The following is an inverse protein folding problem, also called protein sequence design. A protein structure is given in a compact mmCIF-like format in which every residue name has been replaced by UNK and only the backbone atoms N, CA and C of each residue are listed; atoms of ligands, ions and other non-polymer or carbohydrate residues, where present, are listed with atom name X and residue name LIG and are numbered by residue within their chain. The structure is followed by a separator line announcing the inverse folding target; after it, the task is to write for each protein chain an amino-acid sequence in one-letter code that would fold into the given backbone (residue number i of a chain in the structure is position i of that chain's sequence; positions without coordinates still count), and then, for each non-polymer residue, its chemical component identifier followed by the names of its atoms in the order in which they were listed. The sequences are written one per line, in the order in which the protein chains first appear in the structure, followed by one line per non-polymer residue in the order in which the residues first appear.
data_IF_219655904043
#
_entry.id   IF_219655904043
#
_cell.length_a   1.000
_cell.length_b   1.000
_cell.length_c   1.000
_cell.angle_alpha   90.00
_cell.angle_beta   90.00
_cell.angle_gamma   90.00
#
_symmetry.space_group_name_H-M   'P 1'
#
loop_
_entity.id
_entity.type
_entity.pdbx_description
1 polymer ?
#
# COMPACT_ATOMS: atom_id res chain seq x y z
N UNK A 1 35.37 51.43 29.23
CA UNK A 1 35.68 50.69 30.71
C UNK A 1 35.07 49.52 30.61
N UNK A 2 35.22 48.35 29.78
CA UNK A 2 36.67 47.42 29.92
C UNK A 2 35.38 46.36 30.18
N UNK A 3 35.77 45.16 29.18
CA UNK A 3 36.45 44.09 28.61
C UNK A 3 35.37 43.18 29.88
N UNK A 4 35.57 41.63 29.11
CA UNK A 4 36.38 41.01 28.28
C UNK A 4 35.86 39.73 27.67
N UNK A 5 36.46 39.26 27.38
CA UNK A 5 36.31 37.97 26.07
C UNK A 5 37.08 36.88 26.77
N UNK A 6 36.59 35.31 27.37
CA UNK A 6 37.02 34.08 27.36
C UNK A 6 36.61 32.98 26.66
N UNK A 7 37.34 32.40 25.62
CA UNK A 7 37.19 31.00 25.63
C UNK A 7 38.48 30.08 26.22
N UNK A 8 38.32 28.37 25.66
CA UNK A 8 39.41 27.52 25.91
C UNK A 8 39.08 26.74 27.55
N UNK A 9 38.85 25.77 27.62
CA UNK A 9 39.39 24.58 27.38
C UNK A 9 38.88 23.64 28.09
N UNK A 10 38.19 22.13 27.82
CA UNK A 10 38.12 20.88 28.21
C UNK A 10 38.03 19.59 27.37
N UNK A 11 38.54 18.21 27.60
CA UNK A 11 39.39 17.83 26.87
C UNK A 11 38.93 16.67 26.31
N UNK A 12 39.24 15.92 25.18
CA UNK A 12 38.52 14.95 24.38
C UNK A 12 38.43 13.16 25.20
N UNK A 13 37.42 12.52 23.97
CA UNK A 13 38.01 10.99 24.06
C UNK A 13 36.68 10.34 24.42
N UNK A 14 36.81 9.18 23.13
CA UNK A 14 37.17 8.51 22.46
C UNK A 14 36.37 8.37 20.99
N UNK A 15 37.15 7.61 19.61
CA UNK A 15 36.21 7.64 18.55
C UNK A 15 35.37 6.38 18.64
N UNK A 16 34.58 6.17 18.08
CA UNK A 16 33.71 4.85 17.58
C UNK A 16 33.27 5.10 15.93
N UNK A 17 33.06 3.86 15.31
CA UNK A 17 34.07 3.58 14.27
C UNK A 17 33.29 4.33 12.96
N UNK A 18 34.05 4.10 11.91
CA UNK A 18 33.96 4.48 10.45
C UNK A 18 32.86 3.73 9.92
N UNK A 19 32.33 4.88 8.90
CA UNK A 19 30.93 3.87 7.93
C UNK A 19 31.74 4.43 6.80
N UNK A 20 32.57 2.42 6.73
CA UNK A 20 33.18 2.53 5.54
C UNK A 20 31.94 2.45 4.48
N UNK A 21 32.40 2.82 3.41
CA UNK A 21 31.62 3.00 2.16
C UNK A 21 30.75 1.77 1.40
N UNK A 22 29.71 2.68 1.02
CA UNK A 22 29.19 1.47 0.26
C UNK A 22 27.89 1.99 -0.84
N UNK A 23 29.17 1.87 -2.36
CA UNK A 23 28.50 3.01 -3.76
C UNK A 23 26.92 1.97 -3.54
N UNK A 24 26.67 2.89 -4.04
CA UNK A 24 25.11 2.76 -4.24
C UNK A 24 24.52 3.16 -5.86
N UNK A 25 24.66 2.23 -6.37
CA UNK A 25 24.54 2.62 -7.76
C UNK A 25 23.33 3.36 -8.23
N UNK A 26 23.38 4.52 -8.44
CA UNK A 26 22.27 5.48 -9.07
C UNK A 26 22.05 4.93 -10.20
N UNK A 27 21.12 4.27 -10.39
CA UNK A 27 20.28 3.72 -11.89
C UNK A 27 18.62 4.84 -11.85
N UNK A 28 19.00 4.99 -12.28
CA UNK A 28 17.37 6.44 -12.55
C UNK A 28 16.28 5.33 -12.54
N UNK A 29 14.94 5.42 -12.05
CA UNK A 29 13.67 5.00 -11.60
C UNK A 29 12.63 5.41 -12.39
N UNK A 30 12.36 4.93 -13.81
CA UNK A 30 11.63 5.37 -14.58
C UNK A 30 10.07 4.93 -14.35
N UNK A 31 9.50 6.07 -13.62
CA UNK A 31 7.62 6.15 -13.44
C UNK A 31 7.04 4.77 -13.83
N UNK A 32 6.53 3.78 -13.86
CA UNK A 32 5.68 2.91 -14.84
C UNK A 32 5.73 1.03 -14.56
N UNK A 33 6.74 0.67 -14.18
CA UNK A 33 6.95 -0.54 -14.72
C UNK A 33 6.69 -1.08 -13.36
N UNK A 34 6.30 -2.43 -13.68
CA UNK A 34 5.82 -3.44 -12.35
C UNK A 34 7.16 -4.03 -11.52
N UNK A 35 7.43 -4.15 -10.81
CA UNK A 35 8.70 -4.25 -10.10
C UNK A 35 8.88 -5.90 -9.98
N UNK A 36 9.37 -6.72 -10.96
CA UNK A 36 9.98 -8.10 -10.58
C UNK A 36 10.62 -8.89 -9.82
N UNK A 37 10.74 -8.58 -8.66
CA UNK A 37 11.57 -9.26 -7.55
C UNK A 37 11.39 -10.58 -6.62
N UNK A 38 11.75 -11.88 -7.26
CA UNK A 38 12.61 -13.22 -6.71
C UNK A 38 11.93 -13.96 -7.90
N UNK A 39 13.47 -14.68 -8.01
CA UNK A 39 13.76 -15.77 -8.82
C UNK A 39 14.22 -16.73 -8.05
N UNK A 40 13.47 -17.89 -7.52
CA UNK A 40 13.64 -18.74 -7.08
C UNK A 40 13.28 -20.28 -7.74
N UNK A 41 14.14 -20.85 -8.17
CA UNK A 41 14.02 -22.17 -8.64
C UNK A 41 13.04 -22.43 -9.90
N UNK A 42 13.44 -22.22 -11.18
CA UNK A 42 13.05 -22.22 -12.28
C UNK A 42 11.68 -21.56 -12.27
N UNK A 43 10.79 -20.84 -11.43
CA UNK A 43 10.11 -19.94 -11.15
C UNK A 43 10.14 -18.38 -11.09
N UNK A 44 8.76 -17.42 -11.73
CA UNK A 44 9.16 -15.69 -11.45
C UNK A 44 8.14 -15.69 -10.64
N UNK A 45 8.25 -14.83 -9.61
CA UNK A 45 7.62 -14.44 -8.74
C UNK A 45 7.16 -12.59 -8.89
N UNK A 46 6.32 -12.66 -9.30
CA UNK A 46 5.44 -11.15 -9.37
C UNK A 46 5.16 -10.91 -7.86
N UNK A 47 5.40 -9.39 -7.86
CA UNK A 47 4.24 -8.57 -6.66
C UNK A 47 3.92 -7.40 -7.38
N UNK A 48 2.68 -7.05 -7.66
CA UNK A 48 2.14 -5.91 -7.97
C UNK A 48 1.74 -5.04 -7.69
N UNK A 49 1.67 -3.60 -7.68
CA UNK A 49 0.56 -2.72 -6.84
C UNK A 49 -0.12 -2.03 -7.63
N UNK A 50 -1.66 -1.42 -7.67
CA UNK A 50 -2.58 -1.09 -8.03
C UNK A 50 -2.85 -0.31 -6.89
N UNK A 51 -3.14 0.97 -7.74
CA UNK A 51 -4.23 2.10 -7.11
C UNK A 51 -4.75 3.32 -8.14
N UNK A 52 -5.28 3.81 -7.55
CA UNK A 52 -6.03 5.06 -8.19
C UNK A 52 -5.87 6.29 -7.93
N UNK A 53 -4.81 6.53 -7.35
CA UNK A 53 -3.99 7.85 -6.05
C UNK A 53 -5.56 8.55 -5.42
N UNK A 54 -6.41 8.34 -5.53
CA UNK A 54 -7.92 8.30 -4.42
C UNK A 54 -8.58 7.52 -3.77
N UNK A 55 -7.36 7.16 -3.04
CA UNK A 55 -8.06 5.93 -2.08
C UNK A 55 -8.25 4.93 -2.05
N UNK A 56 -7.83 4.32 -3.31
CA UNK A 56 -8.36 2.74 -3.60
C UNK A 56 -6.52 2.21 -4.00
N UNK A 57 -5.97 0.92 -3.24
CA UNK A 57 -4.62 0.42 -2.97
C UNK A 57 -4.91 -1.22 -2.95
N UNK A 58 -4.17 -1.84 -3.85
CA UNK A 58 -4.31 -3.40 -4.21
C UNK A 58 -2.96 -3.80 -4.01
N UNK A 59 -2.96 -4.92 -3.94
CA UNK A 59 -1.68 -5.62 -3.62
C UNK A 59 -1.72 -7.34 -3.81
N UNK A 60 -0.92 -7.39 -5.13
CA UNK A 60 -1.38 -9.00 -5.87
C UNK A 60 0.24 -9.66 -6.01
N UNK A 61 0.47 -10.73 -5.20
CA UNK A 61 1.41 -11.39 -5.53
C UNK A 61 1.23 -13.07 -6.14
N UNK A 62 1.42 -13.48 -7.00
CA UNK A 62 1.86 -14.13 -8.02
C UNK A 62 3.15 -14.86 -8.07
N UNK A 63 3.34 -16.26 -8.02
CA UNK A 63 4.19 -17.49 -8.80
C UNK A 63 3.63 -17.61 -9.90
N UNK A 64 4.82 -17.75 -11.27
CA UNK A 64 4.61 -18.70 -12.49
C UNK A 64 5.55 -18.91 -13.41
N UNK A 65 5.83 -19.80 -14.14
CA UNK A 65 6.86 -20.53 -14.85
C UNK A 65 7.49 -19.32 -16.06
N UNK A 66 6.52 -18.45 -16.41
CA UNK A 66 6.72 -17.28 -17.44
C UNK A 66 6.58 -16.26 -16.72
N UNK A 67 7.39 -15.17 -16.55
CA UNK A 67 7.17 -13.42 -16.38
C UNK A 67 5.79 -12.84 -16.85
N UNK A 68 5.45 -12.61 -18.03
CA UNK A 68 4.20 -12.71 -18.73
C UNK A 68 3.17 -12.61 -17.66
N UNK A 69 3.26 -14.43 -17.66
CA UNK A 69 1.62 -14.88 -16.97
C UNK A 69 2.01 -14.44 -15.65
N UNK A 70 3.13 -14.92 -15.02
CA UNK A 70 3.22 -14.22 -13.48
C UNK A 70 2.61 -12.78 -13.15
N UNK A 71 2.71 -11.66 -14.24
CA UNK A 71 2.35 -10.65 -13.99
C UNK A 71 1.16 -10.30 -14.37
N UNK A 72 -0.06 -11.00 -15.09
CA UNK A 72 -0.91 -10.82 -15.48
C UNK A 72 -1.80 -11.35 -14.25
N UNK A 73 -1.12 -12.50 -13.95
CA UNK A 73 -2.13 -13.25 -13.11
C UNK A 73 -1.67 -11.98 -11.58
N UNK A 74 -0.73 -11.89 -10.92
CA UNK A 74 -0.28 -10.65 -9.88
C UNK A 74 -1.93 -9.47 -10.40
N UNK A 75 -1.90 -8.72 -11.53
CA UNK A 75 -2.56 -7.62 -11.80
C UNK A 75 -3.91 -8.17 -11.32
N UNK A 76 -4.61 -9.36 -11.75
CA UNK A 76 -5.55 -9.90 -11.50
C UNK A 76 -6.25 -9.52 -9.97
N UNK A 77 -4.74 -10.60 -9.30
CA UNK A 77 -5.57 -11.07 -7.60
C UNK A 77 -5.31 -9.88 -7.41
N UNK A 78 -4.14 -8.42 -7.81
CA UNK A 78 -4.22 -7.12 -7.30
C UNK A 78 -5.84 -6.34 -7.30
N UNK A 79 -6.18 -6.44 -8.14
CA UNK A 79 -7.57 -6.05 -8.29
C UNK A 79 -8.75 -6.45 -7.48
N UNK A 80 -8.71 -7.83 -6.92
CA UNK A 80 -9.20 -8.45 -6.65
C UNK A 80 -8.86 -7.90 -4.80
N UNK A 81 -7.85 -7.73 -4.57
CA UNK A 81 -7.64 -7.15 -3.29
C UNK A 81 -7.24 -5.75 -3.42
N UNK A 82 -8.62 -5.09 -3.77
CA UNK A 82 -8.29 -3.59 -3.44
C UNK A 82 -8.88 -3.15 -1.89
N UNK A 83 -8.73 -2.32 -1.66
CA UNK A 83 -8.65 -1.99 -0.15
C UNK A 83 -9.37 -0.29 -0.15
N UNK A 84 -10.22 0.40 0.59
CA UNK A 84 -10.65 1.40 0.67
C UNK A 84 -9.45 1.76 1.31
N UNK A 85 -8.04 3.32 1.13
CA UNK A 85 -7.51 3.84 2.50
C UNK A 85 -8.37 5.24 2.55
N UNK A 86 -8.29 5.30 3.99
CA UNK A 86 -8.73 6.37 4.61
C UNK A 86 -8.02 7.50 4.74
N UNK A 87 -8.01 8.71 3.94
CA UNK A 87 -7.09 10.02 4.43
C UNK A 87 -7.72 10.37 5.51
N UNK A 88 -7.16 11.23 6.11
CA UNK A 88 -7.17 12.05 7.57
C UNK A 88 -6.51 13.70 7.12
N UNK A 89 -6.65 14.56 8.34
CA UNK A 89 -6.40 16.11 8.02
C UNK A 89 -5.37 16.27 9.25
N UNK A 90 -3.84 16.35 9.28
CA UNK A 90 -3.07 17.17 10.24
C UNK A 90 -3.16 18.13 10.86
N UNK A 91 -4.42 18.02 12.34
CA UNK A 91 -4.47 19.44 13.03
C UNK A 91 -5.45 19.50 12.22
N UNK A 92 -5.48 21.04 11.91
CA UNK A 92 -6.76 21.63 10.63
C UNK A 92 -7.53 21.11 10.06
N UNK A 93 -8.65 20.64 10.12
CA UNK A 93 -9.78 20.21 9.17
C UNK A 93 -9.35 20.83 8.02
N UNK A 94 -8.55 21.50 7.33
CA UNK A 94 -8.79 22.63 5.93
C UNK A 94 -8.55 21.87 4.90
N UNK A 95 -9.38 22.04 3.96
CA UNK A 95 -9.14 21.82 2.50
C UNK A 95 -9.66 19.85 2.20
N UNK A 96 -8.68 19.36 1.44
CA UNK A 96 -9.18 18.15 1.15
C UNK A 96 -7.79 17.18 2.44
N UNK A 97 -8.46 15.98 2.82
CA UNK A 97 -7.70 15.26 3.25
C UNK A 97 -5.80 14.67 2.43
N UNK A 98 -5.21 14.66 3.07
CA UNK A 98 -3.54 14.27 2.64
C UNK A 98 -2.81 13.79 3.47
N UNK A 99 -3.38 13.56 4.70
CA UNK A 99 -2.41 12.34 5.19
C UNK A 99 -3.33 11.04 6.06
N UNK A 100 -2.40 10.32 6.42
CA UNK A 100 -3.45 9.49 7.24
C UNK A 100 -4.10 9.67 8.54
N UNK A 101 -5.29 9.46 8.54
CA UNK A 101 -6.34 10.25 10.02
C UNK A 101 -5.40 9.47 11.21
N UNK A 102 -5.00 8.63 11.66
CA UNK A 102 -4.42 8.41 12.76
C UNK A 102 -3.00 7.22 12.85
N UNK A 103 -1.97 7.16 14.01
CA UNK A 103 -0.81 6.16 13.70
C UNK A 103 -1.69 5.13 13.53
N UNK A 104 -1.12 4.46 12.36
CA UNK A 104 -1.46 2.96 12.14
C UNK A 104 -0.47 1.93 12.06
N UNK A 105 -0.28 0.86 12.46
CA UNK A 105 0.68 -0.02 12.64
C UNK A 105 0.83 -0.86 12.04
N UNK A 106 1.37 -1.85 10.61
CA UNK A 106 0.89 -3.12 10.72
C UNK A 106 1.96 -3.73 10.50
N UNK A 107 1.89 -5.34 10.67
CA UNK A 107 2.73 -5.84 10.53
C UNK A 107 2.66 -7.71 9.56
N UNK A 108 3.56 -7.88 9.45
CA UNK A 108 3.79 -9.50 8.19
C UNK A 108 5.53 -9.38 8.53
N UNK A 109 5.28 -10.77 9.33
CA UNK A 109 6.24 -11.65 9.92
C UNK A 109 7.23 -11.24 11.09
N UNK A 110 8.15 -10.79 10.84
CA UNK A 110 8.88 -9.93 11.71
C UNK A 110 8.94 -8.39 11.55
N UNK A 111 8.61 -8.21 10.10
CA UNK A 111 8.48 -6.58 9.59
C UNK A 111 7.35 -5.71 10.08
N UNK A 112 7.61 -4.91 11.04
CA UNK A 112 6.67 -3.72 11.76
C UNK A 112 6.87 -2.08 10.55
N UNK A 113 5.84 -1.79 10.50
CA UNK A 113 5.10 -0.23 9.58
C UNK A 113 4.30 0.29 10.08
N UNK A 114 4.88 1.36 10.79
CA UNK A 114 4.36 2.42 11.49
C UNK A 114 4.12 3.75 10.53
N UNK A 115 2.71 3.97 9.80
CA UNK A 115 2.18 5.24 9.71
C UNK A 115 1.95 6.53 10.69
N UNK A 116 2.64 7.38 10.39
CA UNK A 116 2.29 8.69 11.22
C UNK A 116 1.87 9.71 10.41
N UNK A 117 0.67 10.25 10.70
CA UNK A 117 0.09 11.77 9.89
C UNK A 117 1.43 12.72 9.93
N UNK A 118 1.07 13.51 9.10
CA UNK A 118 2.41 14.56 8.50
C UNK A 118 1.64 15.89 8.14
N UNK A 119 2.11 16.94 8.63
CA UNK A 119 1.72 18.55 8.18
C UNK A 119 1.90 18.21 6.61
N UNK A 120 0.98 19.55 5.81
CA UNK A 120 1.05 19.66 4.51
C UNK A 120 2.43 20.01 3.47
N UNK A 121 2.76 19.34 2.75
CA UNK A 121 4.06 19.44 1.78
C UNK A 121 5.24 18.81 2.29
N UNK A 122 5.14 17.69 3.22
CA UNK A 122 5.76 16.70 3.79
C UNK A 122 6.34 15.44 2.69
N UNK A 123 5.96 15.54 1.97
CA UNK A 123 5.42 14.41 1.23
C UNK A 123 5.63 13.17 1.88
N UNK A 124 5.96 12.01 1.15
CA UNK A 124 5.56 10.52 1.73
C UNK A 124 7.62 10.36 2.45
N UNK A 125 7.73 10.51 3.23
CA UNK A 125 8.96 9.83 3.77
C UNK A 125 8.71 8.37 4.32
N UNK A 126 9.36 7.69 3.45
CA UNK A 126 9.51 6.41 3.04
C UNK A 126 10.62 5.69 2.27
N UNK A 127 10.71 4.66 2.85
CA UNK A 127 11.66 3.72 1.86
C UNK A 127 10.65 3.36 0.22
N UNK A 128 11.31 3.28 -0.80
CA UNK A 128 11.10 3.28 -1.93
C UNK A 128 10.16 2.35 -2.16
N UNK A 129 9.64 1.57 -1.78
CA UNK A 129 8.67 0.31 -1.91
C UNK A 129 7.17 1.01 -1.50
N UNK A 130 7.18 1.44 0.06
CA UNK A 130 6.25 1.62 0.83
C UNK A 130 5.62 2.80 0.57
N UNK A 131 6.97 3.92 -0.25
CA UNK A 131 6.89 5.34 -0.76
C UNK A 131 6.07 5.09 -2.21
N UNK A 132 6.08 4.18 -2.86
CA UNK A 132 5.39 3.44 -4.40
C UNK A 132 3.62 3.60 -3.94
N UNK A 133 3.86 2.65 -2.39
CA UNK A 133 2.50 2.07 -2.31
C UNK A 133 1.67 3.22 -1.90
N UNK A 134 2.09 4.04 -0.74
CA UNK A 134 1.11 4.82 0.35
C UNK A 134 0.96 5.78 -1.04
N UNK A 135 1.75 6.42 -2.21
CA UNK A 135 1.41 7.27 -3.15
C UNK A 135 0.27 6.43 -4.37
N UNK A 136 0.31 5.35 -4.89
CA UNK A 136 -0.72 4.88 -5.02
C UNK A 136 -1.75 4.85 -4.78
N UNK A 137 -1.99 4.58 -2.96
CA UNK A 137 -2.73 5.01 -2.03
C UNK A 137 -3.48 6.19 -2.27
N UNK A 138 -2.82 7.52 -2.53
CA UNK A 138 -3.23 8.74 -2.32
C UNK A 138 -3.11 9.47 -1.49
N UNK A 139 -1.67 8.99 -0.78
CA UNK A 139 -1.57 9.42 0.69
C UNK A 139 -0.33 10.40 -0.08
N UNK A 140 -0.49 11.82 0.83
CA UNK A 140 0.81 12.62 -0.23
C UNK A 140 1.59 12.98 1.19
N UNK A 141 1.08 13.05 1.98
CA UNK A 141 2.05 12.85 3.68
C UNK A 141 1.69 12.55 4.43
N UNK A 142 3.26 11.62 4.88
CA UNK A 142 3.28 10.69 5.88
C UNK A 142 4.59 10.84 5.85
N UNK A 143 4.76 10.34 7.22
CA UNK A 143 6.01 9.79 7.77
C UNK A 143 5.49 8.26 8.06
N UNK A 144 6.74 7.56 7.99
CA UNK A 144 6.71 6.18 8.33
C UNK A 144 7.77 5.74 8.68
N UNK A 145 8.26 4.21 9.43
CA UNK A 145 9.01 4.00 10.75
C UNK A 145 8.88 2.58 10.46
N UNK A 146 9.87 2.22 9.97
CA UNK A 146 9.69 0.74 9.96
C UNK A 146 11.10 0.13 10.71
N UNK A 147 10.77 -1.48 11.27
CA UNK A 147 11.56 -1.69 12.10
C UNK A 147 11.10 -3.39 11.29
N UNK A 148 12.47 -4.67 11.88
CA UNK A 148 12.56 -5.74 11.77
C UNK A 148 13.32 -6.10 10.39
N UNK A 149 13.38 -7.13 9.89
CA UNK A 149 14.30 -7.34 8.33
C UNK A 149 13.24 -6.79 7.75
N UNK A 150 13.75 -5.62 6.96
CA UNK A 150 13.23 -4.76 5.74
C UNK A 150 13.64 -5.01 4.26
N UNK A 151 14.34 -6.03 4.62
CA UNK A 151 15.36 -6.73 3.60
C UNK A 151 14.60 -7.37 2.23
N UNK A 152 13.40 -8.16 3.09
CA UNK A 152 12.87 -8.68 1.98
C UNK A 152 11.41 -8.33 1.61
N UNK A 153 11.20 -7.77 0.43
CA UNK A 153 10.17 -7.33 0.06
C UNK A 153 9.30 -7.75 0.05
N UNK A 154 8.59 -8.64 -0.06
CA UNK A 154 7.02 -9.28 -0.05
C UNK A 154 6.69 -8.90 1.38
N UNK A 155 7.53 -9.17 2.46
CA UNK A 155 6.73 -9.13 3.82
C UNK A 155 6.71 -7.41 3.76
N UNK A 156 8.17 -6.69 3.43
CA UNK A 156 7.40 -5.11 3.92
C UNK A 156 5.82 -4.43 2.99
N UNK A 157 6.09 -4.86 1.86
CA UNK A 157 4.99 -3.82 0.83
C UNK A 157 3.89 -4.77 1.40
N UNK A 158 3.57 -6.20 2.35
CA UNK A 158 2.52 -6.74 2.63
C UNK A 158 2.20 -6.05 3.98
N UNK A 159 3.53 -5.76 4.54
CA UNK A 159 3.31 -5.33 6.08
C UNK A 159 2.76 -3.65 5.89
N UNK A 160 2.91 -3.26 4.48
CA UNK A 160 2.63 -1.48 4.45
C UNK A 160 0.97 -1.39 3.93
N UNK A 161 0.75 -2.71 3.02
CA UNK A 161 -0.33 -3.02 2.79
C UNK A 161 -1.56 -3.09 3.83
N UNK A 162 -1.24 -3.54 5.26
CA UNK A 162 -1.55 -4.28 6.50
C UNK A 162 -1.90 -2.72 7.14
N UNK A 163 -1.10 -2.16 7.25
CA UNK A 163 -1.09 -0.64 8.05
C UNK A 163 -1.97 0.10 7.18
N UNK A 164 -2.00 0.25 6.01
CA UNK A 164 -3.12 1.21 4.83
C UNK A 164 -4.46 0.52 5.23
N UNK A 165 -4.56 -0.88 5.41
CA UNK A 165 -5.98 -1.19 4.93
C UNK A 165 -6.68 -0.91 7.06
N UNK A 166 -5.87 -1.08 7.68
CA UNK A 166 -6.08 -0.99 8.62
C UNK A 166 -6.88 0.48 9.27
N UNK A 167 -6.50 1.90 8.45
CA UNK A 167 -6.85 3.00 8.72
C UNK A 167 -8.46 2.60 8.65
N UNK A 168 -9.08 2.05 7.69
CA UNK A 168 -10.63 1.90 7.74
C UNK A 168 -10.97 1.35 9.19
N UNK A 169 -10.53 0.68 9.63
CA UNK A 169 -11.06 0.02 10.92
C UNK A 169 -11.04 0.62 11.90
N UNK A 170 -10.23 1.80 11.81
CA UNK A 170 -9.82 2.75 13.22
C UNK A 170 -10.93 3.66 13.06
N UNK A 171 -11.59 3.35 14.88
CA UNK A 171 -13.06 4.10 14.94
C UNK A 171 -12.36 5.24 15.39
N UNK A 172 -12.32 6.45 14.80
CA UNK A 172 -12.63 7.88 15.55
C UNK A 172 -14.21 8.38 15.73
N UNK A 173 -13.90 9.31 17.00
CA UNK A 173 -14.97 10.51 17.29
C UNK A 173 -15.85 10.63 15.91
N UNK A 174 -15.08 10.53 15.11
CA UNK A 174 -16.37 10.95 13.31
C UNK A 174 -17.23 10.08 13.23
N UNK A 175 -17.14 8.84 13.78
CA UNK A 175 -17.90 7.39 13.38
C UNK A 175 -18.55 7.06 14.32
N UNK A 176 -18.56 7.94 15.51
CA UNK A 176 -19.33 7.11 16.56
C UNK A 176 -21.19 7.47 16.49
N UNK A 177 -21.28 8.13 15.99
CA UNK A 177 -22.68 8.30 15.14
C UNK A 177 -23.13 6.58 14.61
N UNK A 178 -24.48 6.10 14.99
CA UNK A 178 -25.27 4.95 14.81
C UNK A 178 -25.43 5.05 13.27
N UNK A 179 -24.81 3.47 12.69
CA UNK A 179 -24.99 3.34 11.40
C UNK A 179 -26.54 3.22 10.83
N UNK A 180 -27.63 3.96 10.70
CA UNK A 180 -28.65 2.97 10.07
C UNK A 180 -28.13 2.55 9.08
N UNK A 181 -28.67 1.01 9.06
CA UNK A 181 -28.13 -0.34 8.09
C UNK A 181 -29.86 0.12 6.92
N UNK A 182 -28.97 -0.22 5.61
CA UNK A 182 -30.03 0.09 4.89
C UNK A 182 -29.60 -1.41 4.10
N UNK A 183 -30.85 -1.72 3.52
CA UNK A 183 -31.33 -3.45 3.03
C UNK A 183 -29.56 -3.22 2.11
N UNK A 184 -28.97 -4.53 1.89
CA UNK A 184 -28.39 -5.06 1.19
C UNK A 184 -28.90 -4.93 -0.06
N UNK A 185 -28.03 -4.64 -1.29
CA UNK A 185 -27.82 -4.61 -2.90
C UNK A 185 -28.55 -5.99 -3.41
N UNK A 186 -28.29 -7.10 -2.82
CA UNK A 186 -28.53 -8.70 -2.92
C UNK A 186 -29.77 -8.73 -2.52
N UNK A 187 -30.61 -8.17 -1.11
CA UNK A 187 -31.68 -8.15 -0.85
C UNK A 187 -32.76 -7.28 -2.15
N UNK A 188 -32.22 -5.80 -1.90
CA UNK A 188 -32.97 -4.90 -3.27
C UNK A 188 -33.23 -5.64 -4.70
N UNK A 189 -32.41 -5.66 -4.61
CA UNK A 189 -32.05 -6.17 -6.59
C UNK A 189 -32.67 -8.27 -6.82
N UNK A 190 -33.36 -8.64 -5.50
CA UNK A 190 -33.54 -10.22 -5.25
C UNK A 190 -34.02 -10.46 -6.37
N UNK A 191 -35.27 -9.82 -6.84
CA UNK A 191 -36.12 -10.62 -8.05
C UNK A 191 -35.42 -10.26 -9.62
N UNK A 192 -34.58 -9.36 -9.69
CA UNK A 192 -33.60 -8.73 -11.19
C UNK A 192 -32.60 -10.05 -10.95
N UNK A 193 -31.79 -10.01 -9.94
CA UNK A 193 -31.02 -11.28 -10.11
C UNK A 193 -31.32 -13.05 -10.20
N UNK A 194 -32.48 -13.34 -9.53
CA UNK A 194 -33.30 -14.71 -10.30
C UNK A 194 -33.10 -14.62 -11.52
N UNK A 195 -34.24 -13.90 -12.12
CA UNK A 195 -34.79 -13.43 -13.42
C UNK A 195 -33.51 -13.36 -14.23
N UNK A 196 -32.39 -13.28 -13.75
CA UNK A 196 -31.35 -12.81 -14.71
C UNK A 196 -30.34 -14.45 -14.75
N UNK A 197 -30.05 -14.92 -13.73
CA UNK A 197 -29.67 -15.82 -13.91
C UNK A 197 -30.72 -17.25 -14.62
N UNK A 198 -32.01 -17.41 -14.07
CA UNK A 198 -31.96 -18.53 -15.13
C UNK A 198 -32.57 -18.27 -17.09
N UNK A 199 -32.29 -17.09 -17.06
CA UNK A 199 -32.79 -16.66 -18.50
C UNK A 199 -30.95 -16.91 -19.36
N UNK A 200 -29.93 -16.34 -18.35
CA UNK A 200 -28.68 -17.12 -19.16
C UNK A 200 -28.32 -18.44 -18.84
N UNK A 201 -29.11 -19.53 -18.25
CA UNK A 201 -28.93 -20.77 -18.03
C UNK A 201 -29.57 -21.33 -19.10
N UNK A 202 -31.07 -21.16 -19.35
CA UNK A 202 -31.91 -21.04 -20.47
C UNK A 202 -30.97 -21.37 -21.99
N UNK A 203 -30.51 -19.85 -22.21
CA UNK A 203 -29.94 -19.88 -23.58
C UNK A 203 -28.48 -20.67 -24.01
N UNK A 204 -27.81 -20.76 -22.09
CA UNK A 204 -26.73 -21.58 -22.63
C UNK A 204 -27.08 -23.11 -22.69
N UNK A 205 -28.36 -23.50 -22.55
CA UNK A 205 -28.91 -24.93 -22.92
C UNK A 205 -29.31 -24.95 -24.50
N UNK A 206 -29.77 -23.40 -25.02
CA UNK A 206 -30.09 -23.81 -26.21
C UNK A 206 -29.39 -23.08 -27.45
N UNK A 207 -27.73 -23.26 -27.14
CA UNK A 207 -26.96 -22.91 -27.81
C UNK A 207 -27.26 -24.00 -29.46
N UNK A 208 -27.20 -24.28 -30.46
CA UNK A 208 -27.26 -24.77 -31.06
C UNK A 208 -25.74 -26.17 -31.29
N UNK A 209 -25.85 -27.40 -31.38
CA UNK A 209 -25.51 -27.93 -31.41
C UNK A 209 -24.77 -27.91 -33.05
N UNK A 210 -23.38 -27.30 -33.54
CA UNK A 210 -23.12 -26.69 -34.42
C UNK A 210 -22.97 -28.42 -35.50
N UNK A 211 -24.20 -28.63 -36.34
CA UNK A 211 -24.26 -29.84 -37.25
C UNK A 211 -22.63 -29.94 -37.75
N UNK A 212 -21.87 -30.54 -37.77
CA UNK A 212 -20.45 -30.73 -38.62
C UNK A 212 -21.25 -31.40 -39.90
N UNK A 213 -21.50 -31.20 -40.96
CA UNK A 213 -21.29 -32.17 -42.15
C UNK A 213 -20.36 -31.45 -42.73
#
# INVERSE_FOLDING_TARGET
MADDASAADGPGGPGGPGMGGGGGFHGGFGSGEPEIIDFFLGSFKAFVAIGDYNGHVGLGVKCSKEVATAIRGAIVLAKLSIVPVRQGSWGNKMGKPHTVPCKVTGRCGSVLVCLIPAPRGTGVISAPVPKKLLMMAGIDDCYTSARGCTAMLGNFAKTTFDAISKTYSYLTPDLWKEMVFTKSPYQEFTDHLVKTHIRVSMQRTQAPAVATT
#
